data_IF_547299583119
#
_entry.id   IF_547299583119
#
_cell.length_a   1.000
_cell.length_b   1.000
_cell.length_c   1.000
_cell.angle_alpha   90.00
_cell.angle_beta   90.00
_cell.angle_gamma   90.00
#
_symmetry.space_group_name_H-M   'P 1'
#
loop_
_entity.id
_entity.type
_entity.pdbx_description
1 polymer ?
#
# COMPACT_ATOMS: atom_id res chain seq x y z
N UNK A 1 -25.71 -8.18 -10.33
CA UNK A 1 -23.94 -9.17 -10.20
C UNK A 1 -23.93 -8.94 -8.92
N UNK A 2 -23.20 -9.53 -8.21
CA UNK A 2 -22.96 -9.65 -6.80
C UNK A 2 -21.44 -8.53 -6.64
N UNK A 3 -21.40 -7.47 -5.88
CA UNK A 3 -20.03 -6.77 -6.08
C UNK A 3 -18.89 -7.63 -4.92
N UNK A 4 -17.99 -7.74 -5.59
CA UNK A 4 -16.70 -7.96 -3.83
C UNK A 4 -15.55 -7.01 -3.84
N UNK A 5 -15.34 -7.54 -3.24
CA UNK A 5 -14.03 -6.04 -2.46
C UNK A 5 -13.11 -5.90 -3.89
N UNK A 6 -12.66 -6.62 -4.35
CA UNK A 6 -11.60 -6.29 -5.50
C UNK A 6 -12.06 -5.72 -6.53
N UNK A 7 -13.56 -5.99 -6.75
CA UNK A 7 -14.06 -5.19 -8.14
C UNK A 7 -14.42 -3.93 -7.62
N UNK A 8 -14.96 -3.45 -6.23
CA UNK A 8 -15.13 -2.16 -5.56
C UNK A 8 -13.78 -1.68 -6.33
N UNK A 9 -12.52 -2.00 -5.69
CA UNK A 9 -10.82 -1.61 -5.53
C UNK A 9 -10.52 -1.52 -6.87
N UNK A 10 -11.25 -2.29 -7.53
CA UNK A 10 -10.49 -2.08 -9.01
C UNK A 10 -11.10 -0.67 -10.03
N UNK A 11 -12.68 -0.49 -9.59
CA UNK A 11 -13.25 0.72 -9.79
C UNK A 11 -13.05 1.93 -9.02
N UNK A 12 -12.43 1.78 -7.88
CA UNK A 12 -11.67 3.03 -7.16
C UNK A 12 -10.73 3.51 -8.20
N UNK A 13 -9.49 2.23 -8.58
CA UNK A 13 -8.46 2.62 -9.11
C UNK A 13 -9.07 3.41 -10.82
N UNK A 14 -9.86 2.77 -10.83
CA UNK A 14 -10.41 3.39 -12.21
C UNK A 14 -10.65 5.01 -12.56
N UNK A 15 -11.29 5.05 -11.30
CA UNK A 15 -12.22 6.14 -11.39
C UNK A 15 -10.90 7.03 -10.88
N UNK A 16 -9.98 6.64 -10.50
CA UNK A 16 -9.02 7.70 -9.66
C UNK A 16 -8.03 7.66 -11.27
N UNK A 17 -7.82 6.96 -11.71
CA UNK A 17 -7.11 7.36 -12.91
C UNK A 17 -7.87 8.03 -13.75
N UNK A 18 -9.07 8.08 -14.57
CA UNK A 18 -9.88 8.82 -15.19
C UNK A 18 -9.80 10.48 -14.42
N UNK A 19 -9.54 10.51 -13.46
CA UNK A 19 -9.33 11.72 -12.21
C UNK A 19 -8.01 12.44 -13.37
N UNK A 20 -7.17 11.71 -12.91
CA UNK A 20 -5.53 11.73 -13.21
C UNK A 20 -5.43 12.24 -14.16
N UNK A 21 -6.03 11.99 -15.40
CA UNK A 21 -5.89 12.25 -16.98
C UNK A 21 -4.66 11.26 -17.39
N UNK A 22 -4.32 12.52 -18.07
CA UNK A 22 -2.50 11.86 -19.21
C UNK A 22 -1.45 11.60 -17.92
N UNK A 23 -1.13 12.09 -16.44
CA UNK A 23 -0.60 12.02 -15.80
C UNK A 23 -0.24 10.25 -15.39
N UNK A 24 0.57 9.98 -15.69
CA UNK A 24 1.08 8.41 -15.15
C UNK A 24 0.64 8.22 -13.95
N UNK A 25 0.34 7.08 -13.16
CA UNK A 25 0.64 6.91 -12.00
C UNK A 25 1.24 6.23 -11.84
N UNK A 26 2.10 5.65 -10.35
CA UNK A 26 3.17 4.89 -9.96
C UNK A 26 2.54 4.12 -9.61
N UNK A 27 2.97 2.62 -9.32
CA UNK A 27 2.61 1.44 -8.56
C UNK A 27 2.76 1.60 -7.02
N UNK A 28 3.14 2.58 -6.80
CA UNK A 28 3.65 3.14 -4.91
C UNK A 28 2.28 4.21 -4.86
N UNK A 29 2.25 4.73 -5.61
CA UNK A 29 0.62 5.70 -5.33
C UNK A 29 -0.71 4.69 -5.35
N UNK A 30 -0.65 3.74 -6.30
CA UNK A 30 -1.84 2.89 -6.25
C UNK A 30 -1.82 2.10 -5.33
N UNK A 31 -0.89 1.88 -4.40
CA UNK A 31 -0.29 1.02 -3.37
C UNK A 31 -0.83 2.16 -2.07
N UNK A 32 -0.83 3.31 -2.04
CA UNK A 32 -1.17 4.01 -1.31
C UNK A 32 -2.65 4.28 -1.35
N UNK A 33 -3.28 4.44 -2.53
CA UNK A 33 -5.21 4.17 -2.56
C UNK A 33 -5.25 2.92 -2.21
N UNK A 34 -4.35 1.55 -2.29
CA UNK A 34 -5.38 0.37 -1.93
C UNK A 34 -5.54 0.08 0.11
N UNK A 35 -4.17 0.83 0.32
CA UNK A 35 -4.29 0.92 1.85
C UNK A 35 -4.89 1.76 2.43
N UNK A 36 -5.20 2.67 1.80
CA UNK A 36 -6.62 3.62 2.19
C UNK A 36 -8.01 2.76 2.30
N UNK A 37 -8.72 2.07 1.19
CA UNK A 37 -9.80 1.87 0.71
C UNK A 37 -9.70 0.77 0.78
N UNK A 38 -9.24 0.01 0.88
CA UNK A 38 -9.19 -2.08 1.00
C UNK A 38 -9.83 -2.48 1.50
N UNK A 39 -9.53 -2.36 3.39
CA UNK A 39 -9.80 -2.53 4.26
C UNK A 39 -11.47 -2.12 4.80
N UNK A 40 -11.61 -1.22 4.13
CA UNK A 40 -12.66 0.25 4.34
C UNK A 40 -14.08 -0.38 3.52
N UNK A 41 -13.95 -1.30 2.59
CA UNK A 41 -14.92 -1.92 1.29
C UNK A 41 -14.98 -3.44 2.34
N UNK A 42 -16.09 -2.90 3.55
CA UNK A 42 -16.49 -4.07 4.03
C UNK A 42 -17.71 -4.16 3.59
N UNK A 43 -17.90 -5.87 4.33
CA UNK A 43 -19.51 -6.48 3.73
C UNK A 43 -20.57 -6.08 3.86
N UNK A 44 -20.61 -4.54 4.46
CA UNK A 44 -21.77 -3.86 4.78
C UNK A 44 -21.57 -2.81 3.81
N UNK A 45 -20.69 -2.29 2.82
CA UNK A 45 -20.39 -1.57 1.45
C UNK A 45 -20.82 -2.21 0.35
N UNK A 46 -20.24 -3.68 0.44
CA UNK A 46 -20.40 -4.34 -0.84
C UNK A 46 -21.81 -5.04 -0.83
N UNK A 47 -22.72 -5.52 0.02
CA UNK A 47 -23.84 -6.00 0.12
C UNK A 47 -25.29 -4.74 0.28
N UNK A 48 -25.09 -3.39 1.39
CA UNK A 48 -26.23 -2.72 0.93
C UNK A 48 -25.98 -1.18 0.83
N UNK A 49 -24.61 -0.61 0.77
CA UNK A 49 -24.49 0.80 0.33
C UNK A 49 -23.79 1.06 -0.99
N UNK A 50 -23.23 -0.32 -1.83
CA UNK A 50 -22.19 0.18 -3.02
C UNK A 50 -22.97 0.60 -4.04
N UNK A 51 -24.27 -0.19 -4.10
CA UNK A 51 -25.65 0.05 -5.31
C UNK A 51 -25.93 1.55 -5.20
N UNK A 52 -26.25 2.19 -3.98
CA UNK A 52 -26.38 3.66 -4.11
C UNK A 52 -25.60 4.46 -4.00
N UNK A 53 -24.32 4.02 -3.25
CA UNK A 53 -23.45 5.39 -2.98
C UNK A 53 -22.65 5.56 -4.30
N UNK A 54 -22.35 4.23 -4.70
CA UNK A 54 -20.57 4.04 -5.96
C UNK A 54 -20.45 5.42 -6.55
N UNK A 55 -21.88 5.66 -7.40
CA UNK A 55 -21.40 6.75 -8.01
C UNK A 55 -20.54 7.82 -7.56
N UNK A 56 -21.37 8.62 -5.80
CA UNK A 56 -20.90 9.43 -5.21
C UNK A 56 -19.13 9.29 -4.51
N UNK A 57 -19.03 8.03 -3.99
CA UNK A 57 -17.81 7.20 -4.39
C UNK A 57 -16.64 7.63 -5.23
N UNK A 58 -16.84 7.23 -6.43
CA UNK A 58 -16.12 7.43 -7.88
C UNK A 58 -16.33 8.70 -8.22
N UNK A 59 -16.65 9.66 -7.51
CA UNK A 59 -16.64 11.23 -8.05
C UNK A 59 -15.77 11.48 -7.14
N UNK A 60 -15.83 11.23 -6.05
CA UNK A 60 -14.89 11.22 -5.00
C UNK A 60 -13.34 10.67 -5.75
N UNK A 61 -13.29 9.81 -6.30
CA UNK A 61 -12.04 9.21 -6.91
C UNK A 61 -11.60 9.92 -7.81
N UNK A 62 -12.30 10.59 -8.74
CA UNK A 62 -12.03 11.24 -9.64
C UNK A 62 -11.36 12.84 -9.38
N UNK A 63 -11.82 13.14 -8.57
CA UNK A 63 -11.48 14.30 -7.40
C UNK A 63 -10.17 14.23 -6.82
N UNK A 64 -10.15 13.25 -6.51
CA UNK A 64 -8.52 13.01 -5.80
C UNK A 64 -7.71 12.76 -7.18
N UNK A 65 -7.93 12.12 -8.00
CA UNK A 65 -7.12 11.89 -8.92
C UNK A 65 -6.67 13.41 -9.68
N UNK A 66 -8.09 14.13 -9.73
CA UNK A 66 -7.25 15.32 -10.40
C UNK A 66 -6.93 16.17 -9.59
N UNK A 67 -6.27 16.04 -8.15
CA UNK A 67 -5.85 17.03 -7.41
C UNK A 67 -4.54 16.66 -7.24
N UNK A 68 -4.25 15.44 -7.02
CA UNK A 68 -3.04 14.54 -7.18
C UNK A 68 -2.08 14.37 -8.39
N UNK A 69 -3.24 14.69 -10.09
CA UNK A 69 -2.26 15.18 -10.84
C UNK A 69 -1.93 16.75 -10.89
N UNK A 70 -2.46 17.67 -10.11
CA UNK A 70 -2.21 19.01 -10.14
C UNK A 70 -0.95 19.18 -9.17
N UNK A 71 -1.00 18.34 -7.92
CA UNK A 71 -0.12 18.71 -7.32
C UNK A 71 1.42 18.12 -8.17
N UNK A 72 1.24 17.08 -8.85
CA UNK A 72 2.02 16.13 -9.87
C UNK A 72 2.76 17.33 -10.90
N UNK A 73 1.92 17.86 -11.59
CA UNK A 73 2.18 19.66 -11.82
C UNK A 73 2.85 20.07 -11.75
N UNK A 74 2.33 20.92 -10.75
CA UNK A 74 2.79 21.62 -10.16
C UNK A 74 4.30 21.89 -9.54
N UNK A 75 4.31 20.40 -9.45
CA UNK A 75 5.90 20.17 -8.65
C UNK A 75 6.96 20.18 -10.08
N UNK A 76 6.52 20.34 -11.40
CA UNK A 76 6.60 19.73 -12.02
C UNK A 76 7.24 17.62 -12.59
N UNK A 77 6.33 17.54 -12.03
CA UNK A 77 6.27 15.83 -11.88
C UNK A 77 5.40 15.15 -13.12
N UNK A 78 6.02 14.04 -13.74
CA UNK A 78 5.34 13.49 -15.06
C UNK A 78 4.29 12.22 -14.74
N UNK A 79 4.45 11.69 -13.07
CA UNK A 79 4.19 10.70 -12.47
C UNK A 79 3.64 11.38 -11.21
N UNK A 80 2.40 10.22 -10.89
CA UNK A 80 2.02 10.66 -9.72
C UNK A 80 2.16 9.63 -8.57
N UNK A 81 2.75 10.02 -7.67
CA UNK A 81 3.76 9.14 -6.75
C UNK A 81 2.91 9.40 -4.95
N UNK A 82 3.24 8.53 -4.17
CA UNK A 82 2.57 8.45 -2.97
C UNK A 82 1.77 9.40 -2.58
N UNK A 83 3.08 10.69 -1.94
CA UNK A 83 3.03 11.68 -1.79
C UNK A 83 1.66 12.61 -1.64
N UNK A 84 1.49 12.47 -3.24
CA UNK A 84 0.63 13.22 -3.88
C UNK A 84 -0.57 12.79 -3.79
N UNK A 85 -1.12 11.30 -3.80
CA UNK A 85 -1.91 10.73 -3.35
C UNK A 85 -2.57 10.94 -1.66
N UNK A 86 -1.66 11.31 -0.78
CA UNK A 86 -2.03 11.81 0.14
C UNK A 86 -2.10 12.99 0.59
N UNK A 87 -1.71 13.55 0.26
CA UNK A 87 -2.07 15.21 0.36
C UNK A 87 -3.13 15.79 0.09
N UNK A 88 -3.74 14.87 -1.88
CA UNK A 88 -4.79 14.68 -2.06
C UNK A 88 -6.25 14.11 -1.48
N UNK A 89 -6.21 12.69 -1.11
CA UNK A 89 -6.97 12.41 -0.36
C UNK A 89 -7.03 12.85 0.81
N UNK A 90 -6.49 13.48 1.79
CA UNK A 90 -6.60 14.16 3.05
C UNK A 90 -7.34 15.39 2.72
N UNK A 91 -6.99 16.07 1.61
CA UNK A 91 -7.70 17.44 1.48
C UNK A 91 -9.06 17.36 0.75
N UNK A 92 -9.64 16.47 0.06
CA UNK A 92 -10.68 15.95 -0.33
C UNK A 92 -11.59 15.32 0.62
N UNK A 93 -11.11 14.52 1.63
CA UNK A 93 -12.05 13.92 2.29
C UNK A 93 -12.01 14.39 3.15
N UNK A 94 -11.15 15.47 3.99
CA UNK A 94 -11.83 16.56 4.73
C UNK A 94 -13.24 17.66 4.15
N UNK A 95 -13.56 17.86 3.24
CA UNK A 95 -14.72 18.10 2.32
C UNK A 95 -15.51 17.17 2.16
N UNK A 96 -15.80 15.97 2.88
CA UNK A 96 -16.37 14.87 2.03
C UNK A 96 -17.13 13.91 3.19
N UNK A 97 -18.68 14.28 3.31
CA UNK A 97 -19.43 13.20 4.18
C UNK A 97 -19.62 11.73 4.22
N UNK A 98 -19.55 11.21 2.66
CA UNK A 98 -19.77 9.79 2.27
C UNK A 98 -19.54 8.59 3.10
N UNK A 99 -19.63 7.71 3.06
CA UNK A 99 -19.32 6.24 4.13
C UNK A 99 -18.60 5.60 3.85
N UNK A 100 -17.40 5.93 2.77
CA UNK A 100 -16.18 5.45 2.71
C UNK A 100 -15.28 6.37 2.75
N UNK A 101 -15.47 7.34 3.67
CA UNK A 101 -14.18 8.12 4.40
C UNK A 101 -13.67 7.69 5.41
N UNK A 102 -11.94 7.27 4.92
CA UNK A 102 -11.69 6.52 6.11
C UNK A 102 -11.21 7.74 6.91
N UNK A 103 -10.91 7.31 8.08
CA UNK A 103 -10.05 8.75 9.31
C UNK A 103 -8.96 9.02 8.26
N UNK A 104 -8.91 10.18 9.04
CA UNK A 104 -7.60 11.16 8.34
C UNK A 104 -6.40 10.53 8.99
N UNK A 105 -5.69 10.45 7.50
CA UNK A 105 -4.19 9.49 7.71
C UNK A 105 -3.09 9.60 8.21
N UNK A 106 -2.24 8.90 9.16
CA UNK A 106 -1.15 9.60 9.50
C UNK A 106 -0.41 9.85 8.96
N UNK A 107 0.48 10.83 9.18
CA UNK A 107 1.49 11.52 8.18
C UNK A 107 2.36 10.63 7.89
N UNK A 108 2.80 10.24 6.67
CA UNK A 108 3.91 9.13 6.00
C UNK A 108 5.34 8.79 6.98
N UNK A 109 5.67 10.09 7.22
CA UNK A 109 6.53 9.86 8.28
C UNK A 109 6.60 8.92 9.80
N UNK A 110 5.32 8.92 10.40
CA UNK A 110 4.55 8.21 11.14
C UNK A 110 4.10 6.70 11.15
N UNK A 111 3.91 6.71 9.73
CA UNK A 111 3.97 5.07 8.87
C UNK A 111 4.49 4.24 9.42
N UNK A 112 5.90 5.15 8.43
CA UNK A 112 7.36 4.57 8.82
C UNK A 112 7.70 3.83 9.67
N UNK A 113 7.41 4.72 10.90
CA UNK A 113 7.68 4.17 12.32
C UNK A 113 7.37 3.38 12.70
N UNK A 114 5.86 3.06 12.55
CA UNK A 114 4.57 1.95 13.17
C UNK A 114 5.41 0.73 11.91
N UNK A 115 5.57 1.21 11.19
CA UNK A 115 5.59 -0.53 10.37
C UNK A 115 7.41 -1.10 10.92
N UNK A 116 8.25 0.05 11.11
CA UNK A 116 9.35 -1.13 11.24
C UNK A 116 9.41 -1.37 13.29
N UNK A 117 8.36 -0.72 13.79
CA UNK A 117 7.91 -0.95 15.35
C UNK A 117 7.37 -2.58 15.31
N UNK A 118 6.64 -2.53 14.24
CA UNK A 118 5.54 -4.09 13.62
C UNK A 118 6.64 -4.81 13.60
N UNK A 119 7.66 -4.90 12.47
CA UNK A 119 8.66 -6.00 11.93
C UNK A 119 9.53 -5.90 13.13
N UNK A 120 9.47 -5.02 14.09
CA UNK A 120 10.79 -5.04 15.73
C UNK A 120 10.37 -5.94 16.22
N UNK A 121 8.89 -5.98 16.27
CA UNK A 121 7.62 -6.78 17.07
C UNK A 121 8.08 -8.41 16.60
N UNK A 122 7.25 -8.21 15.52
CA UNK A 122 7.22 -9.75 15.22
C UNK A 122 8.68 -10.70 15.17
N UNK A 123 9.84 -9.55 14.60
CA UNK A 123 11.34 -9.96 14.74
C UNK A 123 11.37 -10.62 16.38
N UNK A 124 11.14 -10.27 17.13
CA UNK A 124 10.96 -10.24 18.75
C UNK A 124 10.61 -11.42 18.89
N UNK A 125 9.44 -11.50 18.36
CA UNK A 125 8.14 -12.76 18.24
C UNK A 125 8.87 -14.12 17.98
N UNK A 126 9.94 -14.13 16.93
CA UNK A 126 10.69 -15.85 16.09
C UNK A 126 11.12 -16.32 17.56
N UNK A 127 10.70 -17.49 17.97
CA UNK A 127 11.34 -18.11 18.48
C UNK A 127 13.03 -18.12 18.52
N UNK A 128 13.91 -18.16 19.33
CA UNK A 128 14.88 -18.90 19.29
C UNK A 128 15.66 -20.33 18.81
N UNK A 129 15.28 -20.69 17.66
CA UNK A 129 15.80 -21.78 17.06
C UNK A 129 16.96 -22.26 17.57
N UNK A 130 17.20 -22.76 18.98
CA UNK A 130 18.54 -23.35 19.35
C UNK A 130 19.40 -24.21 18.56
N UNK A 131 20.72 -23.71 18.09
CA UNK A 131 21.50 -23.98 16.95
C UNK A 131 21.59 -25.79 18.15
N UNK A 132 20.89 -26.62 17.53
CA UNK A 132 21.78 -28.08 18.67
C UNK A 132 23.37 -27.93 18.00
N UNK A 133 24.52 -28.38 18.76
CA UNK A 133 25.39 -28.63 18.55
C UNK A 133 25.38 -30.09 18.20
N UNK A 134 25.96 -31.20 17.02
CA UNK A 134 26.10 -32.22 17.35
C UNK A 134 28.06 -32.47 17.08
N UNK A 135 28.29 -33.11 17.94
CA UNK A 135 29.86 -33.24 18.38
C UNK A 135 29.86 -34.84 17.87
N UNK A 136 30.38 -35.45 16.36
CA UNK A 136 30.71 -36.93 16.56
C UNK A 136 30.97 -37.48 15.23
N UNK A 137 32.23 -37.48 14.78
CA UNK A 137 32.66 -38.31 13.92
C UNK A 137 34.01 -37.56 13.80
N UNK A 138 35.10 -38.19 14.55
CA UNK A 138 36.41 -38.48 14.30
C UNK A 138 36.69 -39.68 12.94
N UNK A 139 37.76 -38.98 12.71
CA UNK A 139 38.19 -40.40 11.73
C UNK A 139 38.00 -39.73 9.72
N UNK A 140 38.95 -39.44 9.24
CA UNK A 140 40.61 -40.05 8.47
C UNK A 140 41.21 -38.85 8.09
N UNK A 141 42.41 -39.10 8.21
CA UNK A 141 43.64 -37.97 8.46
C UNK A 141 44.16 -38.79 7.11
N UNK A 142 43.82 -37.55 5.41
CA UNK A 142 44.44 -37.57 4.25
C UNK A 142 45.09 -36.05 3.94
N UNK A 143 46.33 -35.98 4.35
CA UNK A 143 47.22 -35.12 3.81
C UNK A 143 47.00 -34.99 1.83
N UNK A 144 46.51 -33.79 1.09
CA UNK A 144 47.34 -33.11 0.21
C UNK A 144 47.18 -31.74 -0.27
N UNK A 145 48.31 -31.21 0.37
CA UNK A 145 48.77 -29.95 0.23
C UNK A 145 48.67 -29.19 -1.19
N UNK A 146 48.76 -27.65 -1.92
CA UNK A 146 48.69 -27.28 -2.54
C UNK A 146 47.78 -27.52 -4.28
N UNK A 147 47.61 -26.25 -4.32
CA UNK A 147 47.93 -25.37 -4.85
C UNK A 147 46.86 -23.62 -5.31
N UNK A 148 48.28 -23.00 -5.11
CA UNK A 148 47.80 -21.25 -5.41
C UNK A 148 48.67 -21.19 -6.85
N UNK A 149 47.66 -20.75 -7.52
CA UNK A 149 48.42 -19.79 -8.44
C UNK A 149 49.08 -19.78 -9.95
N UNK A 150 47.99 -19.71 -10.69
CA UNK A 150 48.51 -18.73 -12.08
C UNK A 150 47.61 -18.16 -12.71
#
# INVERSE_FOLDING_TARGET
>A
MAYTQEGIMAQIWIAFGQGSGAIRVSHDAALELYQWYYDKITPYIIHERWQTDAVQVLDRMRAIGRHAAFLAARDGSTVIKPEYVYEAASKVQAQSLTPLCPPEPEPIAEREHTHAEAVAADAARAPFGGGQADAGARGDLGDVRALRGA
#
